data_IF_332667502914
#
_entry.id   IF_332667502914
#
_cell.length_a   1.000
_cell.length_b   1.000
_cell.length_c   1.000
_cell.angle_alpha   90.00
_cell.angle_beta   90.00
_cell.angle_gamma   90.00
#
_symmetry.space_group_name_H-M   'P 1'
#
loop_
_entity.id
_entity.type
_entity.pdbx_description
1 polymer ?
#
# COMPACT_ATOMS: atom_id res chain seq x y z
N UNK A 1 22.56 7.73 -23.35
CA UNK A 1 22.08 7.83 -22.75
C UNK A 1 21.47 7.60 -21.78
N UNK A 2 21.06 7.88 -22.14
CA UNK A 2 21.27 8.24 -21.29
C UNK A 2 21.00 7.66 -20.61
N UNK A 3 20.88 7.88 -20.62
CA UNK A 3 20.48 7.64 -20.19
C UNK A 3 20.65 7.29 -18.71
N UNK A 4 20.19 6.93 -19.70
CA UNK A 4 19.83 7.39 -18.75
C UNK A 4 19.55 7.04 -17.61
N UNK A 5 19.81 7.45 -17.57
CA UNK A 5 19.73 6.98 -16.86
C UNK A 5 19.43 7.26 -16.16
N UNK A 6 19.49 6.87 -16.04
CA UNK A 6 19.04 7.43 -15.44
C UNK A 6 19.20 7.56 -14.44
N UNK A 7 19.38 7.08 -14.58
CA UNK A 7 19.40 7.13 -13.80
C UNK A 7 19.76 7.64 -12.86
N UNK A 8 18.80 7.23 -12.68
CA UNK A 8 18.15 7.40 -12.70
C UNK A 8 18.62 7.85 -11.21
N UNK A 9 18.80 8.45 -11.20
CA UNK A 9 19.31 8.82 -9.94
C UNK A 9 17.98 9.25 -9.44
N UNK A 10 17.27 8.95 -9.31
CA UNK A 10 16.16 9.46 -8.67
C UNK A 10 16.59 8.93 -6.93
N UNK A 11 16.75 9.53 -5.85
CA UNK A 11 17.11 9.12 -4.29
C UNK A 11 15.78 8.23 -3.70
N UNK A 12 14.38 8.31 -4.26
CA UNK A 12 13.76 7.63 -4.04
C UNK A 12 13.70 6.24 -4.67
N UNK A 13 13.74 5.11 -3.70
CA UNK A 13 13.90 3.72 -4.21
C UNK A 13 12.31 3.13 -4.56
N UNK A 14 12.82 2.59 -5.88
CA UNK A 14 11.00 2.01 -6.00
C UNK A 14 11.46 0.21 -6.00
N UNK A 15 10.31 -0.26 -5.15
CA UNK A 15 10.16 -1.56 -4.94
C UNK A 15 10.02 -2.49 -6.16
N UNK A 16 10.52 -3.65 -6.55
CA UNK A 16 9.79 -4.04 -7.77
C UNK A 16 8.68 -4.56 -8.13
N UNK A 17 8.03 -4.73 -7.19
CA UNK A 17 6.51 -4.58 -7.02
C UNK A 17 5.82 -3.45 -6.71
N UNK A 18 5.85 -2.24 -7.26
CA UNK A 18 5.59 -1.05 -7.52
C UNK A 18 4.58 -0.60 -8.13
N UNK A 19 4.82 -1.16 -9.41
CA UNK A 19 3.74 -0.62 -10.46
C UNK A 19 2.19 -1.22 -10.33
N UNK A 20 2.58 -2.39 -9.63
CA UNK A 20 1.18 -3.13 -9.71
C UNK A 20 0.82 -2.89 -8.24
N UNK A 21 1.27 -2.87 -7.73
CA UNK A 21 1.32 -2.24 -5.79
C UNK A 21 0.84 -0.76 -6.55
N UNK A 22 0.80 -0.06 -7.29
CA UNK A 22 0.25 1.48 -6.85
C UNK A 22 -1.33 1.67 -7.85
N UNK A 23 -1.30 -0.09 -8.73
CA UNK A 23 -2.93 -0.14 -9.16
C UNK A 23 -3.82 -0.18 -8.12
N UNK A 24 -3.33 -1.24 -7.45
CA UNK A 24 -3.91 -1.93 -6.23
C UNK A 24 -4.01 -0.35 -4.96
N UNK A 25 -3.40 0.01 -5.00
CA UNK A 25 -3.80 1.44 -4.09
C UNK A 25 -5.01 2.53 -4.89
N UNK A 26 -4.93 2.63 -5.90
CA UNK A 26 -5.58 3.13 -6.71
C UNK A 26 -7.18 3.09 -6.83
N UNK A 27 -7.16 1.32 -6.70
CA UNK A 27 -8.46 0.82 -6.83
C UNK A 27 -9.07 0.93 -5.42
N UNK A 28 -7.87 1.13 -4.51
CA UNK A 28 -8.91 1.31 -2.85
C UNK A 28 -8.88 2.27 -2.57
N UNK A 29 -8.24 3.77 -3.35
CA UNK A 29 -8.76 5.43 -3.13
C UNK A 29 -9.57 5.43 -3.92
N UNK A 30 -10.31 4.32 -4.92
CA UNK A 30 -11.64 4.79 -5.56
C UNK A 30 -12.88 4.07 -4.96
N UNK A 31 -12.52 3.42 -4.42
CA UNK A 31 -13.60 2.22 -3.80
C UNK A 31 -14.40 3.56 -2.84
N UNK A 32 -15.99 2.85 -2.40
CA UNK A 32 -16.34 3.53 -1.79
C UNK A 32 -17.26 2.96 -0.82
N UNK A 33 -17.49 3.34 0.43
CA UNK A 33 -18.12 2.74 1.72
C UNK A 33 -16.63 2.00 2.51
N UNK A 34 -17.54 1.42 2.88
CA UNK A 34 -16.53 0.00 3.51
C UNK A 34 -16.38 -0.82 3.17
N UNK A 35 -15.10 -0.91 3.26
CA UNK A 35 -14.20 -2.01 3.12
C UNK A 35 -14.62 -3.66 2.77
N UNK A 36 -14.25 -4.29 2.17
CA UNK A 36 -14.57 -5.96 1.85
C UNK A 36 -13.35 -6.51 2.52
N UNK A 37 -13.37 -8.00 2.41
CA UNK A 37 -12.53 -9.04 3.05
C UNK A 37 -11.22 -8.73 2.53
N UNK A 38 -11.48 -8.46 1.01
CA UNK A 38 -10.08 -8.72 -0.72
C UNK A 38 -9.37 -7.49 0.09
N UNK A 39 -10.15 -6.42 0.09
CA UNK A 39 -9.37 -4.70 0.35
C UNK A 39 -8.77 -4.87 1.81
N UNK A 40 -9.57 -5.28 2.45
CA UNK A 40 -8.79 -5.11 4.22
C UNK A 40 -7.30 -5.89 4.04
N UNK A 41 -7.57 -7.37 3.43
CA UNK A 41 -6.29 -8.39 3.09
C UNK A 41 -5.29 -7.37 2.03
N UNK A 42 -5.69 -7.26 1.58
CA UNK A 42 -4.99 -5.86 0.04
C UNK A 42 -4.17 -5.15 1.19
N UNK A 43 -4.98 -4.16 1.67
CA UNK A 43 -4.36 -2.95 2.17
C UNK A 43 -3.30 -3.93 3.45
N UNK A 44 -3.13 -4.83 4.31
CA UNK A 44 -2.45 -5.18 5.48
C UNK A 44 -1.48 -5.71 4.44
N UNK A 45 -1.61 -6.32 3.76
CA UNK A 45 -0.20 -6.89 2.89
C UNK A 45 0.71 -5.74 2.32
N UNK A 46 0.22 -4.76 1.72
CA UNK A 46 0.65 -3.66 1.41
C UNK A 46 1.46 -3.26 2.62
N UNK A 47 0.92 -2.73 3.73
CA UNK A 47 1.59 -2.06 5.16
C UNK A 47 2.67 -2.85 5.10
N UNK A 48 2.67 -3.84 5.15
CA UNK A 48 3.64 -5.09 5.85
C UNK A 48 4.82 -5.06 4.69
N UNK A 49 4.22 -5.22 3.11
CA UNK A 49 5.26 -5.01 2.65
C UNK A 49 6.30 -3.80 2.51
N UNK A 50 5.73 -2.52 2.96
CA UNK A 50 6.38 -1.41 2.55
C UNK A 50 6.97 -0.87 4.20
N UNK A 51 6.65 -1.36 5.04
CA UNK A 51 7.36 -1.45 6.65
C UNK A 51 8.72 -1.10 6.49
N UNK A 52 9.08 -0.20 6.64
CA UNK A 52 10.58 0.30 6.62
C UNK A 52 11.12 0.79 5.35
N UNK A 53 10.63 0.35 4.32
CA UNK A 53 10.77 0.06 2.58
C UNK A 53 11.20 2.04 2.75
N UNK A 54 12.49 1.84 2.32
CA UNK A 54 13.23 3.64 2.29
C UNK A 54 12.55 4.41 1.21
N UNK A 55 11.25 4.03 -0.12
CA UNK A 55 11.26 4.87 -0.99
C UNK A 55 9.82 4.34 -1.17
N UNK A 56 9.34 4.88 -2.26
CA UNK A 56 7.59 4.86 -2.90
C UNK A 56 6.91 5.59 -1.72
N UNK A 57 7.13 6.69 -1.46
CA UNK A 57 6.65 7.17 -0.25
C UNK A 57 5.56 8.03 -0.91
N UNK A 58 4.89 8.07 -2.42
CA UNK A 58 3.61 8.53 -2.84
C UNK A 58 2.18 7.33 -2.21
N UNK A 59 3.11 6.02 -2.64
CA UNK A 59 2.33 4.66 -2.93
C UNK A 59 1.48 4.76 -0.81
N UNK A 60 3.06 5.03 0.18
CA UNK A 60 2.76 4.84 1.26
C UNK A 60 2.01 5.88 1.71
N UNK A 61 1.87 6.81 1.15
CA UNK A 61 1.33 8.01 2.24
C UNK A 61 -0.33 7.67 1.76
N UNK A 62 -0.35 7.21 0.36
CA UNK A 62 -1.58 6.84 -0.44
C UNK A 62 -2.32 5.68 0.68
N UNK A 63 -1.84 4.75 0.89
CA UNK A 63 -2.18 3.62 1.18
C UNK A 63 -2.52 4.16 2.68
N UNK A 64 -1.80 4.96 3.75
CA UNK A 64 -2.22 5.14 4.95
C UNK A 64 -3.41 6.67 4.99
N UNK A 65 -3.92 6.83 3.57
CA UNK A 65 -4.69 8.04 3.20
C UNK A 65 -6.28 6.85 3.83
N UNK A 66 -5.94 6.02 2.63
CA UNK A 66 -6.85 4.74 2.26
C UNK A 66 -7.22 4.03 3.85
N UNK A 67 -6.41 3.67 4.57
CA UNK A 67 -6.40 2.79 6.06
C UNK A 67 -7.43 3.74 6.70
N UNK A 68 -6.75 4.97 7.13
CA UNK A 68 -7.22 6.06 7.91
C UNK A 68 -8.58 6.72 7.19
N UNK A 69 -9.11 6.54 6.11
CA UNK A 69 -10.34 6.78 5.55
C UNK A 69 -11.43 5.74 5.80
N UNK A 70 -10.59 4.59 6.47
CA UNK A 70 -12.13 3.63 6.81
C UNK A 70 -12.35 3.36 8.56
N UNK A 71 -11.11 4.51 8.97
CA UNK A 71 -11.04 4.97 10.35
C UNK A 71 -10.38 3.28 11.11
N UNK A 72 -9.43 3.04 10.41
CA UNK A 72 -8.80 1.79 10.76
C UNK A 72 -7.11 2.25 11.33
N UNK A 73 -6.36 2.07 11.98
CA UNK A 73 -5.26 2.31 12.11
C UNK A 73 -3.89 0.61 11.98
N UNK A 74 -3.13 0.68 11.65
CA UNK A 74 -2.14 -0.40 11.28
C UNK A 74 -3.09 -1.34 12.15
N UNK A 75 -2.52 -1.17 13.42
CA UNK A 75 -2.86 -2.27 14.21
C UNK A 75 -4.43 -2.94 14.04
N UNK A 76 -5.41 -2.22 13.89
CA UNK A 76 -6.45 -2.70 13.87
C UNK A 76 -6.58 -3.07 12.41
N UNK A 77 -6.02 -2.76 11.21
CA UNK A 77 -6.26 -3.37 10.41
C UNK A 77 -5.11 -5.05 10.39
N UNK A 78 -4.64 -5.06 10.67
CA UNK A 78 -3.79 -6.53 10.99
C UNK A 78 -4.86 -7.14 12.03
N UNK A 79 -5.32 -6.81 12.63
CA UNK A 79 -6.48 -7.12 14.04
C UNK A 79 -7.55 -8.05 12.86
N UNK A 80 -7.85 -7.08 12.43
CA UNK A 80 -9.25 -7.62 11.08
C UNK A 80 -8.93 -8.86 9.82
N UNK A 81 -7.35 -8.61 9.81
CA UNK A 81 -7.13 -9.81 8.80
C UNK A 81 -7.07 -10.90 9.32
N UNK A 82 -6.05 -10.75 10.65
CA UNK A 82 -6.22 -11.78 11.50
C UNK A 82 -7.20 -12.57 11.65
N UNK A 83 -8.07 -12.27 12.04
CA UNK A 83 -9.81 -12.50 12.41
C UNK A 83 -10.11 -12.81 11.18
N UNK A 84 -10.28 -12.79 9.51
CA UNK A 84 -10.69 -13.10 8.24
C UNK A 84 -9.43 -14.04 8.12
N UNK A 85 -8.44 -14.70 8.48
CA UNK A 85 -7.41 -15.46 7.97
C UNK A 85 -7.43 -16.61 8.97
N UNK A 86 -8.50 -16.88 10.51
CA UNK A 86 -8.75 -17.65 11.20
C UNK A 86 -10.22 -18.32 11.05
N UNK A 87 -11.06 -17.39 10.30
CA UNK A 87 -12.52 -17.64 10.14
C UNK A 87 -12.56 -19.29 9.31
#
# INVERSE_FOLDING_TARGET
MDTNQQISVTPEQNHPLYASDRDRIDALLGHRGEPNEDQLTTAAMLLNRYDGFPGANDLQEDLTKVVMGWGLDREQLNAKTRAIWSS
#
